data_IF_349844465121
#
_entry.id   IF_349844465121
#
_cell.length_a   1.000
_cell.length_b   1.000
_cell.length_c   1.000
_cell.angle_alpha   90.00
_cell.angle_beta   90.00
_cell.angle_gamma   90.00
#
_symmetry.space_group_name_H-M   'P 1'
#
loop_
_entity.id
_entity.type
_entity.pdbx_description
1 polymer ?
#
# COMPACT_ATOMS: atom_id res chain seq x y z
N UNK A 1 14.75 -6.54 12.02
CA UNK A 1 14.55 -6.07 10.41
C UNK A 1 13.94 -4.94 10.06
N UNK A 2 14.01 -4.52 9.12
CA UNK A 2 12.88 -2.96 9.12
C UNK A 2 11.91 -3.47 8.07
N UNK A 3 10.86 -3.04 8.03
CA UNK A 3 9.64 -3.96 7.06
C UNK A 3 9.10 -2.54 6.78
N UNK A 4 8.55 -2.47 5.58
CA UNK A 4 8.18 -1.34 4.56
C UNK A 4 6.80 -2.21 4.31
N UNK A 5 5.74 -1.39 4.38
CA UNK A 5 4.32 -1.64 4.28
C UNK A 5 4.00 -1.07 2.76
N UNK A 6 3.81 -1.96 1.56
CA UNK A 6 3.85 -1.19 0.13
C UNK A 6 1.93 -1.43 -0.19
N UNK A 7 1.07 -0.36 -0.01
CA UNK A 7 -0.37 -0.42 -0.18
C UNK A 7 -0.34 0.19 -1.73
N UNK A 8 -1.35 -1.15 -2.56
CA UNK A 8 -1.41 -0.94 -3.95
C UNK A 8 -2.99 -1.10 -3.97
N UNK A 9 -3.65 -0.12 -5.20
CA UNK A 9 -5.13 -0.20 -5.71
C UNK A 9 -5.29 -0.38 -6.64
N UNK A 10 -4.86 -1.85 -7.17
CA UNK A 10 -4.86 -2.27 -8.42
C UNK A 10 -3.83 -2.75 -9.25
N UNK A 11 -3.67 -2.68 -10.79
CA UNK A 11 -2.74 -4.06 -11.11
C UNK A 11 -1.94 -3.14 -12.10
N UNK A 12 -1.27 -1.57 -11.88
CA UNK A 12 -0.54 -1.11 -12.44
C UNK A 12 0.99 -1.89 -12.88
N UNK A 13 1.15 -1.97 -14.07
CA UNK A 13 2.89 -2.83 -14.27
C UNK A 13 3.67 -1.83 -13.63
N UNK A 14 4.90 -1.65 -12.82
CA UNK A 14 5.72 -0.89 -13.15
C UNK A 14 6.03 -0.51 -11.82
N UNK A 15 5.53 -0.69 -10.55
CA UNK A 15 5.64 -0.60 -8.98
C UNK A 15 6.87 -1.69 -8.62
N UNK A 16 6.85 -2.46 -9.37
CA UNK A 16 7.97 -4.17 -9.02
C UNK A 16 9.47 -3.30 -8.94
N UNK A 17 9.55 -2.63 -9.75
CA UNK A 17 11.22 -1.92 -9.54
C UNK A 17 11.00 -1.40 -8.34
N UNK A 18 10.73 -0.46 -7.88
CA UNK A 18 10.53 0.00 -6.44
C UNK A 18 10.82 -1.15 -5.37
N UNK A 19 10.00 -2.33 -5.54
CA UNK A 19 9.78 -3.51 -4.64
C UNK A 19 11.10 -3.85 -4.51
N UNK A 20 11.73 -4.20 -5.95
CA UNK A 20 13.17 -5.11 -6.22
C UNK A 20 14.41 -4.27 -5.53
N UNK A 21 14.00 -2.70 -5.84
CA UNK A 21 15.36 -1.69 -4.81
C UNK A 21 15.33 -1.80 -3.93
N UNK A 22 13.88 -2.17 -3.19
CA UNK A 22 14.22 -2.38 -1.43
C UNK A 22 14.19 -3.35 -0.76
N UNK A 23 14.10 -3.92 -1.64
CA UNK A 23 14.37 -5.68 -1.35
C UNK A 23 15.94 -5.90 -1.22
N UNK A 24 16.44 -5.69 -2.59
CA UNK A 24 17.99 -5.20 -3.20
C UNK A 24 18.82 -4.29 -1.85
N UNK A 25 18.33 -3.67 -0.97
CA UNK A 25 18.55 -2.31 -0.08
C UNK A 25 18.32 -3.46 1.48
N UNK A 26 18.21 -4.72 0.96
CA UNK A 26 17.68 -5.05 2.59
C UNK A 26 16.59 -5.59 3.56
N UNK A 27 15.42 -4.48 2.56
CA UNK A 27 14.24 -4.67 2.98
C UNK A 27 13.48 -5.59 3.31
N UNK A 28 12.32 -5.92 4.27
CA UNK A 28 11.49 -6.93 4.45
C UNK A 28 10.22 -5.96 3.87
N UNK A 29 9.44 -6.73 2.73
CA UNK A 29 8.62 -5.98 1.90
C UNK A 29 6.89 -6.43 2.20
N UNK A 30 5.92 -5.95 2.85
CA UNK A 30 4.75 -6.56 3.33
C UNK A 30 4.15 -5.71 2.04
N UNK A 31 3.26 -6.50 0.41
CA UNK A 31 2.64 -5.54 -0.19
C UNK A 31 0.83 -6.14 0.07
N UNK A 32 0.27 -5.11 0.78
CA UNK A 32 -1.28 -4.86 0.67
C UNK A 32 -1.99 -4.13 -0.75
N UNK A 33 -2.94 -5.32 -0.84
CA UNK A 33 -3.60 -5.37 -1.99
C UNK A 33 -4.58 -4.52 -1.98
N UNK A 34 -4.99 -3.24 -1.89
CA UNK A 34 -6.76 -3.08 -2.04
C UNK A 34 -7.48 -3.29 -2.50
N UNK A 35 -7.28 -3.36 -4.20
CA UNK A 35 -8.52 -4.31 -4.80
C UNK A 35 -8.68 -5.58 -4.46
N UNK A 36 -8.01 -6.34 -3.49
CA UNK A 36 -8.68 -7.35 -2.92
C UNK A 36 -8.90 -7.88 -2.02
N UNK A 37 -9.31 -6.46 -1.35
CA UNK A 37 -9.50 -6.33 -0.06
C UNK A 37 -8.79 -6.51 0.92
N UNK A 38 -7.58 -6.49 1.22
CA UNK A 38 -6.67 -6.87 1.86
C UNK A 38 -6.49 -6.34 3.21
N UNK A 39 -6.37 -6.53 4.44
CA UNK A 39 -6.65 -5.42 5.63
C UNK A 39 -5.50 -4.67 5.59
N UNK A 40 -5.76 -3.27 6.20
CA UNK A 40 -4.75 -2.80 6.57
C UNK A 40 -3.99 -2.81 7.84
N UNK A 41 -2.46 -2.39 8.11
CA UNK A 41 -1.97 -2.52 8.96
C UNK A 41 -2.73 -2.40 10.46
N UNK A 42 -3.11 -2.95 11.42
CA UNK A 42 -3.49 -2.26 12.78
C UNK A 42 -2.84 -1.44 13.39
N UNK A 43 -1.36 -1.87 13.32
CA UNK A 43 -0.12 -0.61 13.91
C UNK A 43 1.02 -0.64 12.93
N UNK A 44 1.62 0.52 13.88
CA UNK A 44 2.92 0.99 13.02
C UNK A 44 4.24 1.06 14.01
N UNK A 45 3.89 0.22 14.93
CA UNK A 45 5.01 -0.41 15.89
C UNK A 45 5.98 -1.13 14.93
N UNK A 46 5.94 -2.01 14.46
CA UNK A 46 7.12 -2.74 13.59
C UNK A 46 7.08 -2.13 12.25
N UNK A 47 6.67 -1.68 12.25
CA UNK A 47 6.79 -0.85 10.37
C UNK A 47 7.70 0.16 10.31
N UNK A 48 8.98 0.12 9.75
CA UNK A 48 9.93 1.55 9.80
C UNK A 48 10.05 2.54 8.12
N UNK A 49 8.96 1.78 7.66
CA UNK A 49 8.13 2.64 6.46
C UNK A 49 6.83 2.51 5.58
N UNK A 50 6.38 3.20 5.06
CA UNK A 50 4.77 3.03 4.72
C UNK A 50 5.05 3.69 2.98
N UNK A 51 4.78 2.49 1.93
CA UNK A 51 4.44 3.28 0.80
C UNK A 51 3.46 2.89 -0.05
N UNK A 52 2.91 4.44 -0.53
CA UNK A 52 1.41 4.25 -0.77
C UNK A 52 1.63 4.60 -2.64
N UNK A 53 1.16 4.10 -3.25
CA UNK A 53 1.69 3.78 -4.95
C UNK A 53 0.27 4.19 -5.47
N UNK A 54 0.90 5.49 -6.39
CA UNK A 54 -0.10 6.67 -6.93
C UNK A 54 -0.99 5.26 -8.45
N UNK A 55 -2.16 5.61 -8.70
CA UNK A 55 -2.94 4.87 -9.50
C UNK A 55 -3.61 5.78 -10.22
N UNK A 56 -4.20 5.82 -11.85
CA UNK A 56 -4.76 6.38 -12.12
C UNK A 56 -6.19 6.99 -11.67
N UNK A 57 -6.53 7.34 -10.53
CA UNK A 57 -7.88 7.95 -9.52
C UNK A 57 -7.94 8.95 -9.28
N UNK A 58 -9.00 9.55 -8.75
CA UNK A 58 -8.98 10.76 -8.14
C UNK A 58 -9.47 10.69 -6.90
N UNK A 59 -8.44 11.14 -5.55
CA UNK A 59 -8.92 11.40 -4.58
C UNK A 59 -10.08 11.37 -4.11
N UNK A 60 -10.59 11.67 -4.50
CA UNK A 60 -12.56 11.97 -3.95
C UNK A 60 -13.43 10.94 -4.82
N UNK A 61 -13.16 10.61 -5.93
CA UNK A 61 -13.83 8.94 -5.90
C UNK A 61 -13.93 7.90 -5.14
N UNK A 62 -14.10 8.16 -3.80
CA UNK A 62 -14.64 7.96 -2.63
C UNK A 62 -15.88 6.75 -2.60
N UNK A 63 -16.90 7.51 -3.40
CA UNK A 63 -18.22 6.67 -3.47
C UNK A 63 -18.00 5.44 -4.47
N UNK A 64 -17.67 5.75 -5.56
CA UNK A 64 -17.44 4.96 -6.76
C UNK A 64 -16.07 3.99 -6.61
N UNK A 65 -15.09 4.49 -6.00
CA UNK A 65 -13.90 3.57 -5.71
C UNK A 65 -13.93 2.83 -4.11
N UNK A 66 -14.16 1.52 -3.83
CA UNK A 66 -14.24 1.28 -2.31
C UNK A 66 -13.33 1.06 -1.94
N UNK A 67 -11.78 1.05 -2.70
CA UNK A 67 -10.67 1.40 -2.27
C UNK A 67 -10.13 2.73 -1.66
N UNK A 68 -10.77 3.41 -1.87
CA UNK A 68 -10.55 4.66 -1.32
C UNK A 68 -11.43 4.98 -0.25
N UNK A 69 -12.16 4.29 0.63
CA UNK A 69 -13.18 4.28 1.64
C UNK A 69 -12.19 5.10 2.54
N UNK A 70 -11.74 5.78 3.49
CA UNK A 70 -11.85 6.56 5.08
C UNK A 70 -12.81 5.82 6.28
N UNK A 71 -11.82 5.20 6.69
CA UNK A 71 -12.42 4.55 7.98
C UNK A 71 -12.05 5.33 9.17
N UNK A 72 -13.12 6.13 9.55
CA UNK A 72 -12.49 7.11 10.61
C UNK A 72 -13.17 6.15 11.92
N UNK A 73 -12.05 6.30 12.64
CA UNK A 73 -12.36 5.58 13.98
C UNK A 73 -13.38 6.91 14.78
N UNK A 74 -14.79 6.44 14.95
CA UNK A 74 -15.60 7.19 16.38
C UNK A 74 -15.40 6.47 17.54
#
# INVERSE_FOLDING_TARGET
MKKIVVIRNGCQEGTDHIEKTLREDGWDLETIRLEKGEPLPQSFEEIGGLLILGEPMHVYEQETNPCLKVYLNM
#
